data_IF_801737681764
#
_entry.id   IF_801737681764
#
_cell.length_a   1.000
_cell.length_b   1.000
_cell.length_c   1.000
_cell.angle_alpha   90.00
_cell.angle_beta   90.00
_cell.angle_gamma   90.00
#
_symmetry.space_group_name_H-M   'P 1'
#
loop_
_entity.id
_entity.type
_entity.pdbx_description
1 polymer ?
#
# COMPACT_ATOMS: atom_id res chain seq x y z
N UNK A 1 55.12 -14.00 -25.44
CA UNK A 1 53.27 -13.78 -24.98
C UNK A 1 52.89 -12.91 -25.99
N UNK A 2 51.60 -13.17 -26.90
CA UNK A 2 51.15 -11.80 -27.90
C UNK A 2 50.71 -10.74 -27.24
N UNK A 3 50.48 -9.52 -27.33
CA UNK A 3 49.75 -8.27 -27.21
C UNK A 3 48.17 -8.71 -27.10
N UNK A 4 47.58 -8.90 -27.75
CA UNK A 4 46.55 -9.63 -27.99
C UNK A 4 46.08 -10.61 -26.71
N UNK A 5 46.69 -11.50 -26.06
CA UNK A 5 46.68 -12.61 -25.29
C UNK A 5 46.85 -11.68 -23.82
N UNK A 6 47.25 -10.83 -24.13
CA UNK A 6 47.36 -9.81 -22.71
C UNK A 6 46.22 -8.75 -22.49
N UNK A 7 45.86 -8.30 -23.52
CA UNK A 7 44.48 -8.02 -23.46
C UNK A 7 43.53 -8.28 -23.23
N UNK A 8 43.92 -9.89 -23.32
CA UNK A 8 42.11 -10.86 -23.85
C UNK A 8 41.85 -11.16 -21.61
N UNK A 9 43.36 -11.53 -21.13
CA UNK A 9 43.80 -11.73 -19.78
C UNK A 9 43.25 -10.31 -18.50
N UNK A 10 43.50 -9.13 -19.02
CA UNK A 10 43.18 -8.02 -18.60
C UNK A 10 41.51 -7.84 -19.01
N UNK A 11 40.63 -7.73 -19.80
CA UNK A 11 39.25 -7.86 -20.27
C UNK A 11 38.64 -8.61 -19.30
N UNK A 12 38.76 -9.86 -19.34
CA UNK A 12 38.65 -11.37 -18.43
C UNK A 12 38.52 -10.73 -16.73
N UNK A 13 40.20 -10.21 -16.41
CA UNK A 13 40.22 -9.84 -15.28
C UNK A 13 39.13 -8.83 -14.66
N UNK A 14 39.15 -7.53 -15.21
CA UNK A 14 37.95 -6.39 -15.21
C UNK A 14 36.38 -7.05 -15.23
N UNK A 15 36.41 -7.76 -16.07
CA UNK A 15 34.67 -8.05 -16.04
C UNK A 15 34.34 -8.93 -15.02
N UNK A 16 35.65 -9.81 -14.25
CA UNK A 16 35.47 -10.37 -13.22
C UNK A 16 35.27 -9.70 -11.75
N UNK A 17 35.99 -8.63 -11.63
CA UNK A 17 36.13 -7.34 -10.70
C UNK A 17 34.64 -7.42 -10.69
N UNK A 18 34.00 -6.63 -12.21
CA UNK A 18 32.98 -5.47 -12.13
C UNK A 18 32.22 -6.71 -11.54
N UNK A 19 31.83 -8.08 -11.98
CA UNK A 19 30.93 -9.48 -11.62
C UNK A 19 30.87 -9.22 -9.99
N UNK A 20 32.11 -9.09 -9.39
CA UNK A 20 32.56 -9.04 -7.90
C UNK A 20 31.41 -8.46 -7.31
N UNK A 21 31.99 -6.98 -7.82
CA UNK A 21 31.14 -5.52 -7.46
C UNK A 21 29.68 -5.27 -7.09
N UNK A 22 29.05 -5.99 -8.53
CA UNK A 22 27.97 -6.20 -8.34
C UNK A 22 27.05 -6.76 -7.55
N UNK A 23 27.60 -8.25 -7.36
CA UNK A 23 27.68 -9.49 -6.41
C UNK A 23 27.35 -8.98 -5.13
N UNK A 24 28.48 -8.33 -4.66
CA UNK A 24 29.08 -7.44 -3.47
C UNK A 24 27.34 -6.39 -3.55
N UNK A 25 27.28 -5.46 -4.39
CA UNK A 25 26.14 -4.49 -4.05
C UNK A 25 24.85 -5.03 -4.15
N UNK A 26 24.32 -6.24 -4.41
CA UNK A 26 23.61 -6.47 -4.23
C UNK A 26 23.40 -7.66 -2.66
N UNK A 27 24.52 -8.66 -2.44
CA UNK A 27 24.89 -9.06 -1.28
C UNK A 27 24.35 -8.19 -0.33
N UNK A 28 25.16 -6.76 -0.17
CA UNK A 28 24.85 -5.74 0.88
C UNK A 28 22.96 -5.16 1.19
N UNK A 29 22.48 -5.52 0.37
CA UNK A 29 20.72 -5.10 0.16
C UNK A 29 20.47 -6.61 0.79
N UNK A 30 20.34 -7.88 0.17
CA UNK A 30 19.81 -9.05 0.58
C UNK A 30 20.09 -9.50 1.74
N UNK A 31 21.16 -9.19 1.94
CA UNK A 31 21.64 -9.96 3.46
C UNK A 31 20.63 -9.26 4.88
N UNK A 32 20.86 -7.62 4.77
CA UNK A 32 20.27 -7.36 5.70
C UNK A 32 18.97 -7.70 5.40
N UNK A 33 18.04 -7.90 4.67
CA UNK A 33 16.56 -7.64 4.23
C UNK A 33 15.99 -9.05 4.88
N UNK A 34 16.91 -9.83 4.82
CA UNK A 34 16.54 -11.29 5.08
C UNK A 34 16.84 -11.39 6.22
N UNK A 35 17.74 -10.69 6.75
CA UNK A 35 18.02 -10.72 8.35
C UNK A 35 17.00 -9.98 9.30
N UNK A 36 15.87 -9.19 8.92
CA UNK A 36 15.36 -8.20 9.36
C UNK A 36 13.78 -9.00 9.23
N UNK A 37 14.06 -9.62 7.94
CA UNK A 37 12.56 -10.64 7.96
C UNK A 37 11.91 -11.21 8.96
N UNK A 38 12.35 -11.89 9.91
CA UNK A 38 11.61 -12.53 10.82
C UNK A 38 11.30 -11.53 12.14
N UNK A 39 11.69 -10.32 12.14
CA UNK A 39 11.61 -9.53 12.44
C UNK A 39 10.42 -8.25 12.32
N UNK A 40 10.12 -8.63 11.25
CA UNK A 40 8.49 -8.11 10.74
C UNK A 40 7.36 -8.61 12.14
N UNK A 41 6.75 -7.28 12.47
CA UNK A 41 5.63 -8.40 13.38
C UNK A 41 4.16 -8.69 12.63
N UNK A 42 3.96 -9.84 12.53
CA UNK A 42 2.91 -10.33 11.97
C UNK A 42 1.51 -9.94 12.75
N UNK A 43 1.00 -8.90 12.33
CA UNK A 43 -0.11 -8.49 13.44
C UNK A 43 -1.50 -8.89 13.37
N UNK A 44 -1.75 -10.30 12.57
CA UNK A 44 -2.66 -11.23 12.84
C UNK A 44 -2.35 -12.32 13.95
N UNK A 45 -0.98 -12.55 13.42
CA UNK A 45 -0.15 -13.62 14.76
C UNK A 45 -0.65 -12.90 16.02
N UNK A 46 -0.17 -11.46 16.23
CA UNK A 46 -0.38 -10.55 17.57
C UNK A 46 -1.19 -10.17 17.52
N UNK A 47 -2.45 -10.43 17.39
CA UNK A 47 -3.99 -10.01 17.59
C UNK A 47 -4.58 -10.95 18.59
N UNK A 48 -4.22 -12.24 19.06
CA UNK A 48 -4.26 -13.04 20.23
C UNK A 48 -3.11 -12.25 21.55
N UNK A 49 -2.58 -11.37 21.42
CA UNK A 49 -1.57 -10.79 22.58
C UNK A 49 -2.16 -9.34 22.83
N UNK A 50 -2.75 -8.83 21.81
CA UNK A 50 -3.93 -7.60 21.71
C UNK A 50 -5.05 -7.88 22.02
N UNK A 51 -5.92 -8.53 22.19
CA UNK A 51 -7.23 -8.95 22.36
C UNK A 51 -7.61 -8.21 23.98
N UNK A 52 -6.27 -7.71 24.71
CA UNK A 52 -6.76 -6.62 26.13
C UNK A 52 -7.05 -5.69 25.33
N UNK A 53 -8.26 -5.07 25.64
CA UNK A 53 -9.26 -3.94 25.11
C UNK A 53 -8.74 -3.28 26.25
N UNK A 54 -8.08 -3.17 27.02
CA UNK A 54 -7.45 -1.88 28.28
C UNK A 54 -6.31 -1.39 26.90
N UNK A 55 -5.72 -1.25 26.09
CA UNK A 55 -4.97 -0.91 25.67
C UNK A 55 -5.08 -0.12 23.90
N UNK A 56 -6.93 -0.53 24.06
CA UNK A 56 -7.05 0.47 22.80
C UNK A 56 -7.14 1.54 22.58
N UNK A 57 -6.95 3.07 21.59
CA UNK A 57 -6.77 4.03 21.92
C UNK A 57 -8.31 4.81 21.75
N UNK A 58 -8.73 5.67 23.04
CA UNK A 58 -9.94 6.19 23.04
C UNK A 58 -9.69 7.43 23.00
N UNK A 59 -10.31 8.22 22.50
CA UNK A 59 -11.07 7.73 21.26
C UNK A 59 -9.99 7.50 20.14
N UNK A 60 -10.89 6.62 19.16
CA UNK A 60 -9.95 5.68 18.23
C UNK A 60 -9.83 6.91 16.88
N UNK A 61 -8.59 7.59 16.58
CA UNK A 61 -8.34 8.08 15.85
C UNK A 61 -9.03 7.57 14.06
N UNK A 62 -8.99 8.93 13.92
CA UNK A 62 -9.94 9.07 12.01
C UNK A 62 -9.04 8.25 11.25
N UNK A 63 -9.29 7.48 9.98
CA UNK A 63 -8.88 6.59 9.58
C UNK A 63 -9.27 6.82 8.07
N UNK A 64 -8.86 7.54 6.78
CA UNK A 64 -9.26 7.75 5.44
C UNK A 64 -8.27 6.59 4.25
N UNK A 65 -9.11 5.69 3.85
CA UNK A 65 -8.27 4.78 3.18
C UNK A 65 -8.18 5.33 1.66
N UNK A 66 -7.30 5.54 0.90
CA UNK A 66 -7.29 6.02 -0.24
C UNK A 66 -7.24 4.96 -1.34
N UNK A 67 -8.03 4.38 -2.71
CA UNK A 67 -7.29 3.43 -3.19
C UNK A 67 -8.19 3.92 -4.66
N UNK A 68 -6.85 4.45 -5.36
CA UNK A 68 -6.80 4.77 -7.08
C UNK A 68 -6.53 3.62 -7.40
N UNK A 69 -7.88 3.44 -8.85
CA UNK A 69 -7.91 2.43 -9.50
C UNK A 69 -8.04 2.75 -10.90
N UNK A 70 -7.51 2.06 -12.19
CA UNK A 70 -7.51 2.31 -12.93
C UNK A 70 -7.68 0.88 -14.02
N UNK A 71 -8.97 0.70 -14.65
CA UNK A 71 -9.21 -0.80 -15.41
C UNK A 71 -8.90 -1.78 -14.51
N UNK A 72 -9.67 -1.50 -13.47
CA UNK A 72 -9.58 -2.54 -12.42
C UNK A 72 -10.85 -3.43 -12.26
N UNK A 73 -11.83 -3.50 -12.75
CA UNK A 73 -13.32 -3.74 -13.08
C UNK A 73 -13.45 -5.43 -12.49
N UNK A 74 -12.00 -6.47 -12.90
CA UNK A 74 -12.13 -7.37 -12.06
C UNK A 74 -12.06 -7.72 -10.83
N UNK A 75 -10.92 -6.77 -9.86
CA UNK A 75 -11.65 -6.83 -8.27
C UNK A 75 -11.77 -5.41 -7.34
N UNK A 76 -12.04 -4.37 -7.97
CA UNK A 76 -12.61 -3.68 -7.59
C UNK A 76 -13.65 -3.99 -6.79
N UNK A 77 -14.48 -4.08 -6.82
CA UNK A 77 -15.81 -4.32 -6.09
C UNK A 77 -15.58 -5.00 -5.01
N UNK A 78 -14.92 -6.68 -5.07
CA UNK A 78 -14.78 -7.17 -3.76
C UNK A 78 -13.80 -6.47 -2.80
N UNK A 79 -12.59 -5.67 -3.34
CA UNK A 79 -11.64 -4.97 -2.48
C UNK A 79 -12.30 -4.29 -1.79
N UNK A 80 -12.83 -3.37 -2.38
CA UNK A 80 -14.18 -1.76 -2.20
C UNK A 80 -15.14 -2.32 -0.81
N UNK A 81 -15.90 -3.51 -1.08
CA UNK A 81 -16.88 -4.24 0.01
C UNK A 81 -15.39 -4.65 1.44
N UNK A 82 -14.66 -5.36 1.17
CA UNK A 82 -13.66 -5.65 2.06
C UNK A 82 -13.41 -4.77 2.82
N UNK A 83 -13.39 -3.26 2.53
CA UNK A 83 -13.13 -2.17 3.04
C UNK A 83 -14.15 -1.67 3.72
N UNK A 84 -14.97 -1.26 3.11
CA UNK A 84 -16.27 -0.91 3.98
C UNK A 84 -17.25 -1.89 4.76
N UNK A 85 -16.69 -2.91 4.83
CA UNK A 85 -16.69 -4.06 5.81
C UNK A 85 -15.74 -4.27 7.30
N UNK A 86 -14.60 -3.44 7.47
CA UNK A 86 -13.52 -3.14 8.16
C UNK A 86 -14.49 -2.46 9.66
N UNK A 87 -14.06 -3.64 10.52
CA UNK A 87 -14.38 -3.02 12.25
C UNK A 87 -13.68 -2.18 12.17
N UNK A 88 -14.16 -0.59 12.01
CA UNK A 88 -13.48 0.70 12.29
C UNK A 88 -14.46 1.65 12.44
N UNK A 89 -14.16 1.88 13.50
CA UNK A 89 -15.39 3.36 13.98
C UNK A 89 -15.16 4.05 13.32
N UNK A 90 -14.14 4.93 13.11
CA UNK A 90 -14.23 5.92 12.00
C UNK A 90 -13.24 5.83 10.82
N UNK A 91 -14.00 5.45 10.01
CA UNK A 91 -13.37 4.81 8.81
C UNK A 91 -14.30 5.63 7.67
N UNK A 92 -13.67 6.16 6.85
CA UNK A 92 -13.65 6.57 5.85
C UNK A 92 -12.83 6.28 4.35
N UNK A 93 -13.46 5.29 3.32
CA UNK A 93 -12.69 5.17 1.44
C UNK A 93 -12.85 6.29 0.89
N UNK A 94 -12.27 6.79 0.39
CA UNK A 94 -11.85 7.62 -0.86
C UNK A 94 -11.27 6.84 -1.95
N UNK A 95 -12.39 6.14 -2.96
CA UNK A 95 -11.93 5.67 -4.41
C UNK A 95 -11.71 6.57 -5.11
N UNK A 96 -10.46 6.10 -6.07
CA UNK A 96 -10.46 7.15 -6.74
C UNK A 96 -9.67 6.77 -8.38
N UNK A 97 -10.90 6.16 -8.88
CA UNK A 97 -11.09 6.19 -10.69
C UNK A 97 -10.08 7.25 -11.43
N UNK A 98 -9.10 6.31 -11.94
CA UNK A 98 -8.57 7.31 -12.68
C UNK A 98 -8.18 7.39 -14.21
N UNK A 99 -9.62 7.73 -14.68
CA UNK A 99 -9.69 7.74 -16.07
C UNK A 99 -9.86 6.30 -16.45
N UNK A 100 -10.70 5.36 -15.98
CA UNK A 100 -11.13 3.95 -16.56
C UNK A 100 -11.47 3.83 -17.59
N UNK A 101 -11.61 3.00 -18.73
CA UNK A 101 -11.92 3.17 -19.82
C UNK A 101 -13.34 1.41 -19.75
N UNK A 102 -12.74 0.62 -18.64
CA UNK A 102 -13.79 -0.41 -18.47
C UNK A 102 -14.81 -0.34 -17.34
N UNK A 103 -15.38 -1.12 -17.05
CA UNK A 103 -16.33 -1.04 -15.65
C UNK A 103 -16.14 -0.13 -14.20
N UNK A 104 -14.66 -0.34 -14.15
CA UNK A 104 -13.86 -0.15 -12.47
C UNK A 104 -14.90 1.02 -12.39
N UNK A 105 -15.23 2.30 -12.77
CA UNK A 105 -15.74 3.52 -12.03
C UNK A 105 -17.61 3.33 -11.69
N UNK A 106 -18.41 2.79 -12.58
CA UNK A 106 -19.95 2.03 -12.58
C UNK A 106 -19.61 1.30 -11.31
N UNK A 107 -18.92 0.29 -10.94
CA UNK A 107 -18.76 -0.72 -10.26
C UNK A 107 -18.32 -0.07 -8.73
N UNK A 108 -17.51 0.97 -8.56
CA UNK A 108 -17.36 1.62 -7.42
C UNK A 108 -18.53 2.64 -6.97
N UNK A 109 -19.45 3.65 -8.07
CA UNK A 109 -20.17 3.99 -8.04
C UNK A 109 -21.50 2.88 -7.39
N UNK A 110 -21.78 1.92 -7.40
CA UNK A 110 -22.67 0.85 -7.04
C UNK A 110 -22.00 0.45 -5.92
N UNK A 111 -21.05 0.56 -5.18
CA UNK A 111 -20.69 -0.15 -4.12
C UNK A 111 -20.85 1.05 -3.00
N UNK A 112 -20.45 2.23 -3.70
CA UNK A 112 -20.89 3.22 -3.03
C UNK A 112 -22.59 3.94 -3.11
N UNK A 113 -23.65 3.84 -3.41
CA UNK A 113 -24.63 3.54 -3.12
C UNK A 113 -24.96 2.53 -2.92
N UNK A 114 -24.23 1.43 -2.24
CA UNK A 114 -24.96 0.42 -1.58
C UNK A 114 -25.33 0.45 0.31
N UNK A 115 -26.54 -0.05 0.89
CA UNK A 115 -26.43 0.22 2.01
C UNK A 115 -25.63 -0.13 3.18
N UNK A 116 -24.67 -1.16 2.45
CA UNK A 116 -23.69 -1.90 3.37
C UNK A 116 -22.05 -1.12 3.45
N UNK A 117 -22.07 0.10 1.93
CA UNK A 117 -20.96 1.06 1.91
C UNK A 117 -21.28 1.96 3.39
N UNK A 118 -22.72 2.35 3.80
CA UNK A 118 -23.10 2.85 5.14
C UNK A 118 -22.05 4.33 4.90
N UNK A 119 -22.55 4.87 3.82
CA UNK A 119 -21.84 6.36 3.65
C UNK A 119 -20.34 6.07 3.83
N UNK A 120 -19.84 5.41 4.19
CA UNK A 120 -17.93 5.21 3.99
C UNK A 120 -17.31 5.31 3.15
N UNK A 121 -17.98 4.98 1.62
CA UNK A 121 -16.98 5.08 0.63
C UNK A 121 -17.51 6.44 0.23
N UNK A 122 -16.73 6.90 -0.78
CA UNK A 122 -16.95 8.08 -1.56
C UNK A 122 -15.91 7.66 -2.86
N UNK A 123 -16.60 8.17 -3.89
CA UNK A 123 -16.05 8.03 -5.36
C UNK A 123 -15.55 9.45 -5.64
N UNK A 124 -13.85 9.45 -6.43
CA UNK A 124 -13.79 10.71 -7.04
C UNK A 124 -13.45 9.75 -8.35
N UNK A 125 -13.87 10.30 -10.01
CA UNK A 125 -13.79 10.44 -11.16
C UNK A 125 -12.74 11.99 -11.59
N UNK A 126 -11.17 10.77 -12.19
CA UNK A 126 -10.59 11.53 -12.87
C UNK A 126 -10.94 11.66 -13.99
N UNK A 127 -11.18 13.26 -14.82
CA UNK A 127 -11.18 13.50 -15.99
C UNK A 127 -10.57 13.43 -16.88
N UNK A 128 -9.23 14.22 -16.38
CA UNK A 128 -7.84 14.59 -16.78
C UNK A 128 -7.06 14.62 -16.20
N UNK A 129 -5.45 14.21 -16.78
CA UNK A 129 -4.44 13.94 -16.00
C UNK A 129 -3.72 15.19 -16.18
N UNK A 130 -3.83 16.42 -15.12
CA UNK A 130 -2.75 17.31 -15.88
C UNK A 130 -1.19 17.38 -16.19
N UNK A 131 -0.60 18.15 -17.30
CA UNK A 131 0.84 17.87 -17.22
C UNK A 131 1.80 17.91 -16.33
N UNK A 132 2.44 16.80 -16.47
CA UNK A 132 3.85 16.39 -15.72
C UNK A 132 3.64 15.34 -14.82
N UNK A 133 2.28 14.66 -14.08
CA UNK A 133 1.55 14.31 -13.63
C UNK A 133 1.58 12.49 -13.87
N UNK A 134 1.71 11.81 -13.13
CA UNK A 134 1.73 10.38 -13.17
C UNK A 134 0.09 9.80 -12.96
N UNK A 135 -0.44 9.15 -12.99
CA UNK A 135 -1.79 8.84 -13.24
C UNK A 135 -2.16 8.42 -11.58
N UNK A 136 -1.63 7.09 -10.87
CA UNK A 136 -1.82 6.72 -9.70
C UNK A 136 -1.01 8.01 -8.65
N UNK A 137 0.17 8.73 -8.77
CA UNK A 137 0.17 9.72 -7.71
C UNK A 137 -1.01 10.97 -7.93
N UNK A 138 -1.22 10.71 -8.89
CA UNK A 138 -2.38 12.21 -9.10
C UNK A 138 -3.40 11.89 -8.49
N UNK A 139 -3.87 10.58 -8.28
CA UNK A 139 -5.28 9.87 -7.93
C UNK A 139 -5.13 10.07 -6.77
N UNK A 140 -3.90 9.66 -5.99
CA UNK A 140 -3.53 9.78 -4.38
C UNK A 140 -3.25 10.95 -3.72
N UNK A 141 -2.55 12.10 -4.40
CA UNK A 141 -2.78 13.37 -4.03
C UNK A 141 -4.62 13.81 -4.25
N UNK A 142 -5.08 13.99 -4.84
CA UNK A 142 -6.56 14.21 -5.02
C UNK A 142 -6.87 14.11 -3.91
N UNK A 143 -7.00 12.74 -3.75
CA UNK A 143 -7.91 11.95 -2.58
C UNK A 143 -6.94 12.13 -1.10
N UNK A 144 -5.91 12.53 -1.17
CA UNK A 144 -5.39 12.60 0.35
C UNK A 144 -5.65 14.96 0.60
N UNK A 145 -5.29 15.69 -0.55
CA UNK A 145 -5.71 16.39 -0.35
C UNK A 145 -7.12 17.13 0.19
N UNK A 146 -7.96 16.25 0.07
CA UNK A 146 -9.49 16.18 0.79
C UNK A 146 -10.05 15.81 2.03
N UNK A 147 -8.96 14.73 2.73
CA UNK A 147 -8.74 14.33 3.51
C UNK A 147 -8.31 15.09 4.88
N UNK A 148 -9.18 14.99 5.70
CA UNK A 148 -8.99 15.86 7.61
C UNK A 148 -8.57 14.52 8.40
N UNK A 149 -8.52 13.37 8.20
CA UNK A 149 -8.35 12.46 9.04
C UNK A 149 -7.21 12.35 10.09
N UNK A 150 -7.06 11.61 11.08
CA UNK A 150 -5.64 11.63 11.75
C UNK A 150 -4.74 10.80 11.06
N UNK A 151 -5.18 9.77 9.98
CA UNK A 151 -4.44 8.55 9.75
C UNK A 151 -4.98 8.63 8.48
N UNK A 152 -3.88 8.21 7.20
CA UNK A 152 -4.25 8.42 5.67
C UNK A 152 -3.27 6.75 5.13
N UNK A 153 -4.44 6.08 4.84
CA UNK A 153 -4.03 4.72 4.54
C UNK A 153 -4.27 4.23 2.91
N UNK A 154 -2.62 4.69 2.23
CA UNK A 154 -2.90 3.84 0.96
C UNK A 154 -3.06 2.89 0.44
N UNK A 155 -3.69 1.87 -0.53
CA UNK A 155 -3.78 0.51 -0.91
C UNK A 155 -4.17 0.28 -2.54
N UNK A 156 -3.51 -0.70 -2.80
CA UNK A 156 -4.04 -1.07 -4.31
C UNK A 156 -5.41 -1.31 -4.28
N UNK A 157 -6.28 -0.90 -5.68
CA UNK A 157 -7.43 -1.34 -6.16
C UNK A 157 -7.76 -3.27 -5.91
N UNK A 158 -6.76 -3.96 -5.98
CA UNK A 158 -6.80 -5.63 -5.65
C UNK A 158 -6.85 -6.32 -4.35
N UNK A 159 -6.70 -5.15 -3.36
CA UNK A 159 -6.08 -5.58 -1.94
C UNK A 159 -7.79 -6.11 -1.71
N UNK A 160 -7.84 -7.50 -0.59
CA UNK A 160 -8.89 -7.83 0.20
C UNK A 160 -8.29 -7.69 1.64
N UNK A 161 -9.05 -6.85 2.59
CA UNK A 161 -8.82 -6.32 3.86
C UNK A 161 -9.38 -7.72 4.69
N UNK A 162 -8.92 -8.33 5.64
CA UNK A 162 -9.61 -8.42 6.95
C UNK A 162 -10.14 -7.74 7.90
N UNK A 163 -11.23 -7.80 8.29
CA UNK A 163 -11.96 -7.04 8.88
C UNK A 163 -11.23 -6.58 10.03
N UNK A 164 -10.52 -6.95 10.41
CA UNK A 164 -9.36 -6.45 11.53
C UNK A 164 -8.47 -5.86 11.31
N UNK A 165 -7.55 -5.79 10.12
CA UNK A 165 -6.74 -5.36 9.34
C UNK A 165 -6.32 -3.71 10.02
N UNK A 166 -6.89 -2.65 9.64
CA UNK A 166 -7.08 -1.34 9.78
C UNK A 166 -6.76 -1.19 11.58
N UNK A 167 -7.95 -1.93 12.83
CA UNK A 167 -7.95 -2.09 13.68
C UNK A 167 -6.78 -2.12 14.34
N UNK A 168 -6.40 -3.60 14.18
CA UNK A 168 -4.98 -3.64 14.64
C UNK A 168 -3.71 -2.94 14.03
N UNK A 169 -3.72 -2.26 12.81
CA UNK A 169 -2.35 -1.19 12.15
C UNK A 169 -2.69 -0.14 13.50
N UNK A 170 -3.66 0.45 13.51
CA UNK A 170 -4.04 1.57 14.25
C UNK A 170 -3.02 1.52 15.68
N UNK A 171 -3.74 0.41 16.45
CA UNK A 171 -3.52 -0.14 17.47
C UNK A 171 -1.87 -0.08 17.60
N UNK A 172 -1.25 -0.75 16.85
CA UNK A 172 0.28 -0.98 16.70
C UNK A 172 1.11 0.25 16.54
N UNK A 173 0.33 1.21 15.85
CA UNK A 173 0.97 2.57 15.27
C UNK A 173 0.97 3.18 16.60
N UNK A 174 -0.13 3.10 17.12
CA UNK A 174 -0.31 4.08 18.51
C UNK A 174 0.49 3.96 19.57
N UNK A 175 0.21 2.25 19.56
CA UNK A 175 1.71 1.58 21.07
C UNK A 175 2.66 2.13 20.57
N UNK A 176 3.21 2.39 19.21
CA UNK A 176 5.12 1.64 18.94
C UNK A 176 5.26 3.44 18.47
N UNK A 177 4.25 4.64 18.92
CA UNK A 177 4.29 6.07 18.41
C UNK A 177 5.16 6.10 17.03
N UNK A 178 4.32 5.22 16.13
CA UNK A 178 4.94 5.49 14.63
C UNK A 178 3.95 6.62 14.27
N UNK A 179 4.62 7.35 13.01
CA UNK A 179 4.24 8.19 12.46
C UNK A 179 3.97 7.70 10.88
N UNK A 180 4.68 6.37 10.79
CA UNK A 180 4.67 5.67 9.31
C UNK A 180 4.41 4.04 9.33
N UNK A 181 4.16 3.91 8.63
CA UNK A 181 3.58 2.25 9.13
C UNK A 181 3.61 1.67 7.19
N UNK A 182 4.22 1.09 6.76
CA UNK A 182 3.84 0.06 5.96
C UNK A 182 3.26 -1.78 6.50
N UNK A 183 2.03 -2.22 5.81
CA UNK A 183 1.43 -3.39 5.99
C UNK A 183 1.75 -4.07 4.26
N UNK A 184 2.39 -5.63 4.84
CA UNK A 184 2.61 -6.58 3.83
C UNK A 184 1.39 -7.87 4.33
#
# INVERSE_FOLDING_TARGET
MSPAFALFLHGRFLFAILAWLVAAAWLSRVIPALWMLPRVPNLLKNAHVSANTSDAPTPWPSVTVVVPAKDEAVAIERSLRSLVDCDYPNLQVVAVDDRSTDATGRLMDEVAASPEAHGRLRVLHVAELPEGWLGKPHAMALAADGATSDWLLFTDADVIFDPRAIRLAIQYAEQSRGDHMVLY
#
